data_IF_288057465289
#
_entry.id   IF_288057465289
#
_cell.length_a   1.000
_cell.length_b   1.000
_cell.length_c   1.000
_cell.angle_alpha   90.00
_cell.angle_beta   90.00
_cell.angle_gamma   90.00
#
_symmetry.space_group_name_H-M   'P 1'
#
loop_
_entity.id
_entity.type
_entity.pdbx_description
1 polymer ?
#
# COMPACT_ATOMS: atom_id res chain seq x y z
N UNK A 1 -3.21 10.46 19.94
CA UNK A 1 -2.84 9.58 19.07
C UNK A 1 -1.70 10.34 18.44
N UNK A 2 -0.42 10.13 18.12
CA UNK A 2 0.82 9.98 16.77
C UNK A 2 0.58 9.53 16.09
N UNK A 3 1.31 9.13 14.41
CA UNK A 3 1.47 8.14 13.49
C UNK A 3 3.14 8.51 13.43
N UNK A 4 3.56 7.55 12.88
CA UNK A 4 5.23 7.05 12.54
C UNK A 4 5.27 6.10 11.80
N UNK A 5 6.08 6.49 10.57
CA UNK A 5 5.96 5.66 9.79
C UNK A 5 7.62 4.46 9.82
N UNK A 6 7.99 4.61 11.07
CA UNK A 6 9.45 3.69 11.47
C UNK A 6 10.23 3.23 10.50
N UNK A 7 10.73 4.06 9.82
CA UNK A 7 11.04 4.01 8.69
C UNK A 7 12.31 3.48 8.22
N UNK A 8 12.73 2.63 7.85
CA UNK A 8 13.91 2.27 8.14
C UNK A 8 15.18 2.28 6.59
N UNK A 9 14.43 2.68 5.88
CA UNK A 9 14.86 2.96 4.42
C UNK A 9 14.10 4.96 4.18
N UNK A 10 15.12 6.00 3.34
CA UNK A 10 14.70 6.82 2.85
C UNK A 10 13.21 7.00 1.87
N UNK A 11 13.11 5.94 1.11
CA UNK A 11 11.99 5.86 0.20
C UNK A 11 11.08 5.40 0.86
N UNK A 12 11.21 4.95 2.70
CA UNK A 12 9.99 4.98 3.45
C UNK A 12 9.44 5.99 4.29
N UNK A 13 10.65 7.10 4.25
CA UNK A 13 10.04 8.40 5.25
C UNK A 13 8.51 9.04 4.44
N UNK A 14 7.99 9.41 5.66
CA UNK A 14 6.68 10.24 4.99
C UNK A 14 5.55 9.20 4.89
N UNK A 15 5.55 7.92 4.75
CA UNK A 15 4.25 6.91 4.68
C UNK A 15 3.62 7.25 6.16
N UNK A 16 3.87 7.41 7.02
CA UNK A 16 3.02 8.21 8.09
C UNK A 16 3.62 9.75 8.56
N UNK A 17 2.61 10.49 8.69
CA UNK A 17 2.95 11.85 9.53
C UNK A 17 2.02 12.29 10.24
N UNK A 18 2.54 13.62 10.82
CA UNK A 18 1.53 13.96 11.56
C UNK A 18 2.06 15.28 11.17
N UNK A 19 0.73 16.51 10.82
CA UNK A 19 0.49 17.50 10.58
C UNK A 19 0.39 18.31 11.39
N UNK A 20 1.53 19.49 11.49
CA UNK A 20 1.55 20.63 12.60
C UNK A 20 1.52 21.61 12.17
N UNK A 21 0.90 22.62 12.76
CA UNK A 21 0.67 23.89 12.43
C UNK A 21 1.50 24.45 14.01
N UNK A 22 2.49 24.83 13.72
CA UNK A 22 3.03 25.28 14.93
C UNK A 22 4.89 25.85 15.04
N UNK A 23 5.68 26.46 16.21
CA UNK A 23 6.95 26.82 15.53
C UNK A 23 7.35 25.52 16.15
N UNK A 24 9.28 25.76 15.05
CA UNK A 24 9.71 24.41 15.34
C UNK A 24 10.48 24.27 16.08
N UNK A 25 9.71 24.00 17.72
CA UNK A 25 10.72 23.88 18.75
C UNK A 25 10.19 22.89 19.45
N UNK A 26 10.79 21.78 20.03
CA UNK A 26 10.44 21.33 20.87
C UNK A 26 9.75 20.86 22.31
N UNK A 27 9.26 22.65 22.70
CA UNK A 27 8.38 23.02 23.48
C UNK A 27 6.84 22.81 22.71
N UNK A 28 7.00 24.07 21.54
CA UNK A 28 5.89 23.87 21.34
C UNK A 28 5.11 23.06 20.09
N UNK A 29 6.20 21.60 19.36
CA UNK A 29 5.86 20.09 19.68
C UNK A 29 5.14 19.70 20.30
N UNK A 30 5.84 19.26 21.59
CA UNK A 30 5.73 18.75 22.80
C UNK A 30 3.54 19.15 23.39
N UNK A 31 3.58 20.49 23.28
CA UNK A 31 2.81 21.53 23.66
C UNK A 31 1.29 20.88 22.50
N UNK A 32 1.95 20.89 21.21
CA UNK A 32 0.56 20.46 20.22
C UNK A 32 0.16 19.25 20.19
N UNK A 33 0.91 17.83 20.40
CA UNK A 33 1.16 16.90 21.06
C UNK A 33 0.17 16.57 22.42
N UNK A 34 0.73 17.17 22.68
CA UNK A 34 -0.07 16.86 24.51
C UNK A 34 -1.57 17.74 24.67
N UNK A 35 -1.76 18.91 24.14
CA UNK A 35 -3.30 19.64 24.13
C UNK A 35 -4.12 19.23 22.69
N UNK A 36 -3.28 18.79 21.83
CA UNK A 36 -4.06 18.95 20.46
C UNK A 36 -3.80 20.61 19.87
N UNK A 37 -4.13 21.68 20.09
CA UNK A 37 -3.25 22.63 20.13
C UNK A 37 -2.40 23.03 18.89
N UNK A 38 -2.74 23.22 17.94
CA UNK A 38 -1.82 23.36 16.64
C UNK A 38 -1.61 21.42 15.81
N UNK A 39 -1.82 21.09 16.17
CA UNK A 39 -1.75 19.50 15.74
C UNK A 39 -3.12 19.32 15.04
N UNK A 40 -2.85 19.10 13.70
CA UNK A 40 -4.09 19.09 12.32
C UNK A 40 -4.89 17.80 12.36
N UNK A 41 -3.99 16.55 12.54
CA UNK A 41 -4.14 15.48 12.11
C UNK A 41 -2.80 14.15 11.93
N UNK A 42 -3.24 13.32 10.98
CA UNK A 42 -2.22 12.38 10.99
C UNK A 42 -2.30 12.28 9.46
N UNK A 43 -1.19 11.54 8.42
CA UNK A 43 -1.37 10.73 7.39
C UNK A 43 -0.99 9.26 7.82
N UNK A 44 -1.83 8.58 7.20
CA UNK A 44 -1.73 7.02 7.72
C UNK A 44 -1.69 6.22 6.29
N UNK A 45 -0.85 4.98 6.53
CA UNK A 45 -1.42 3.96 4.99
C UNK A 45 -2.86 3.81 5.31
N UNK A 46 -2.92 2.84 4.56
CA UNK A 46 -3.64 1.33 4.11
C UNK A 46 -3.68 0.23 5.25
N UNK A 47 -4.01 0.62 6.20
CA UNK A 47 -3.86 -1.02 7.10
C UNK A 47 -3.90 -2.31 6.91
N UNK A 48 -5.27 -2.17 5.96
CA UNK A 48 -5.33 -3.57 5.25
C UNK A 48 -4.30 -4.17 3.72
N UNK A 49 -3.18 -3.08 3.86
CA UNK A 49 -2.26 -3.59 3.05
C UNK A 49 -1.15 -4.15 3.94
N UNK A 50 -1.43 -4.38 5.41
CA UNK A 50 -0.27 -5.05 6.30
C UNK A 50 -0.56 -6.76 5.68
N UNK A 51 0.73 -7.17 6.09
CA UNK A 51 -0.05 -8.77 5.82
C UNK A 51 -0.08 -9.61 6.80
N UNK A 52 -0.44 -9.17 7.84
CA UNK A 52 -1.33 -9.45 8.76
C UNK A 52 -2.28 -8.70 9.36
N UNK A 53 -2.98 -8.16 8.43
CA UNK A 53 -4.13 -7.43 8.51
C UNK A 53 -5.14 -8.29 9.08
N UNK A 54 -6.15 -9.03 8.54
CA UNK A 54 -6.98 -9.94 9.04
C UNK A 54 -6.34 -11.27 9.68
N UNK A 55 -7.32 -12.16 10.42
CA UNK A 55 -6.90 -13.33 10.21
C UNK A 55 -6.99 -14.60 8.75
N UNK A 56 -6.34 -15.57 8.83
CA UNK A 56 -6.50 -16.31 7.57
C UNK A 56 -5.28 -17.39 8.03
N UNK A 57 -5.37 -18.50 7.04
CA UNK A 57 -4.28 -19.72 6.32
C UNK A 57 -4.22 -19.49 5.05
N UNK A 58 -2.89 -19.18 4.60
CA UNK A 58 -2.46 -18.31 3.26
C UNK A 58 -2.39 -19.59 2.64
N UNK A 59 -1.67 -20.73 3.30
CA UNK A 59 -2.10 -22.03 2.13
C UNK A 59 -3.06 -22.78 1.79
N UNK A 60 -4.29 -21.69 2.24
CA UNK A 60 -5.74 -22.65 2.33
C UNK A 60 -6.48 -21.05 1.43
N UNK A 61 -6.13 -20.32 1.29
CA UNK A 61 -6.19 -18.71 0.40
C UNK A 61 -7.57 -18.38 1.44
N UNK A 62 -7.60 -18.70 3.07
CA UNK A 62 -8.67 -18.42 3.59
C UNK A 62 -8.22 -17.17 4.50
N UNK A 63 -8.99 -15.85 4.15
CA UNK A 63 -9.11 -15.02 4.72
C UNK A 63 -10.11 -14.51 5.65
N UNK A 64 -10.31 -14.39 6.66
CA UNK A 64 -11.32 -13.87 7.81
C UNK A 64 -11.50 -13.03 8.65
N UNK A 65 -12.53 -12.44 8.78
CA UNK A 65 -12.89 -11.14 10.01
C UNK A 65 -12.51 -11.84 11.41
N UNK A 66 -12.18 -11.14 12.20
CA UNK A 66 -12.63 -11.87 13.54
C UNK A 66 -14.02 -12.23 14.24
N UNK A 67 -14.59 -11.69 13.98
CA UNK A 67 -15.73 -12.07 14.14
C UNK A 67 -16.12 -13.78 13.30
N UNK A 68 -15.99 -13.67 12.09
CA UNK A 68 -15.47 -14.89 11.32
C UNK A 68 -14.54 -16.02 11.96
N UNK A 69 -13.93 -15.65 12.37
CA UNK A 69 -12.50 -16.65 13.24
C UNK A 69 -13.22 -17.05 14.30
N UNK A 70 -13.87 -16.41 15.52
CA UNK A 70 -14.32 -16.41 16.75
C UNK A 70 -15.57 -17.58 16.55
N UNK A 71 -16.44 -17.49 15.41
CA UNK A 71 -17.41 -18.19 15.07
C UNK A 71 -16.71 -19.67 14.57
N UNK A 72 -15.58 -19.66 14.44
CA UNK A 72 -14.78 -20.86 13.63
C UNK A 72 -13.56 -21.51 14.83
N UNK A 73 -13.70 -21.05 15.76
CA UNK A 73 -13.37 -21.12 16.92
C UNK A 73 -11.56 -21.12 16.97
N UNK A 74 -11.22 -20.29 16.24
CA UNK A 74 -9.78 -20.19 15.35
C UNK A 74 -9.81 -20.83 14.48
N UNK A 75 -10.24 -21.76 13.72
CA UNK A 75 -10.14 -22.83 13.03
C UNK A 75 -10.37 -23.14 11.49
N UNK A 76 -9.16 -22.83 10.88
CA UNK A 76 -9.43 -23.05 9.94
C UNK A 76 -9.87 -23.86 8.99
N UNK A 77 -11.41 -23.54 7.76
CA UNK A 77 -12.56 -24.19 7.71
C UNK A 77 -12.28 -25.07 6.41
N UNK A 78 -11.03 -25.33 5.51
CA UNK A 78 -10.36 -25.91 4.90
C UNK A 78 -9.66 -27.07 5.32
N UNK A 79 -8.43 -27.33 6.27
CA UNK A 79 -7.82 -27.85 6.54
C UNK A 79 -7.48 -28.51 8.52
N UNK A 80 -8.88 -27.44 9.39
CA UNK A 80 -8.57 -27.75 10.45
C UNK A 80 -7.75 -27.24 11.64
N UNK A 81 -6.79 -26.47 10.67
CA UNK A 81 -5.46 -26.48 11.52
C UNK A 81 -5.66 -24.83 12.01
N UNK A 82 -5.12 -24.25 12.94
CA UNK A 82 -4.91 -22.60 13.61
C UNK A 82 -5.04 -22.04 12.24
N UNK A 83 -5.78 -20.72 12.69
CA UNK A 83 -5.68 -19.56 11.75
C UNK A 83 -4.29 -18.84 12.42
N UNK A 84 -3.72 -17.96 11.36
CA UNK A 84 -2.90 -17.13 12.13
C UNK A 84 -3.88 -16.03 12.24
N UNK A 85 -3.38 -15.05 13.47
CA UNK A 85 -4.57 -13.96 14.10
C UNK A 85 -3.82 -13.13 13.23
N UNK A 86 -4.26 -12.00 12.82
CA UNK A 86 -4.36 -10.78 12.47
C UNK A 86 -4.68 -9.67 13.37
N UNK A 87 -3.75 -8.22 13.30
CA UNK A 87 -4.21 -7.13 13.82
C UNK A 87 -5.47 -6.52 14.11
N UNK A 88 -6.28 -6.72 13.00
CA UNK A 88 -7.74 -6.33 13.21
C UNK A 88 -8.51 -7.40 14.49
N UNK A 89 -7.92 -8.38 14.54
CA UNK A 89 -8.67 -9.32 15.80
C UNK A 89 -8.34 -8.17 17.32
N UNK A 90 -6.62 -8.16 17.47
CA UNK A 90 -6.72 -7.37 18.38
C UNK A 90 -6.95 -6.20 19.09
N UNK A 91 -7.90 -5.67 17.52
CA UNK A 91 -8.04 -4.24 17.29
C UNK A 91 -9.98 -4.62 18.06
N UNK A 92 -10.17 -5.55 17.68
CA UNK A 92 -11.86 -5.74 18.08
C UNK A 92 -11.80 -6.75 19.09
N UNK A 93 -10.64 -7.06 20.27
CA UNK A 93 -10.84 -7.53 21.35
C UNK A 93 -10.38 -6.19 22.25
N UNK A 94 -9.85 -5.44 21.91
CA UNK A 94 -9.48 -4.17 22.97
C UNK A 94 -10.73 -3.42 22.50
N UNK A 95 -11.65 -3.47 21.74
CA UNK A 95 -12.79 -2.26 21.66
C UNK A 95 -13.24 -2.47 22.55
N UNK A 96 -14.20 -1.34 23.18
CA UNK A 96 -14.85 -0.82 24.12
C UNK A 96 -16.12 -0.03 23.95
N UNK A 97 -16.34 -0.01 22.28
CA UNK A 97 -17.07 1.31 21.42
C UNK A 97 -17.54 0.70 20.45
N UNK A 98 -18.63 0.74 19.94
CA UNK A 98 -19.51 0.49 18.54
C UNK A 98 -18.51 1.01 17.48
N UNK A 99 -18.70 0.22 15.97
CA UNK A 99 -17.53 0.48 15.01
C UNK A 99 -17.94 1.61 14.70
N UNK A 100 -17.21 2.93 14.24
CA UNK A 100 -17.61 3.71 14.03
C UNK A 100 -17.87 4.79 15.06
N UNK A 101 -17.78 4.76 16.35
CA UNK A 101 -17.47 5.47 17.41
C UNK A 101 -16.35 6.58 16.78
N UNK A 102 -16.50 7.76 17.21
CA UNK A 102 -15.86 8.59 17.11
C UNK A 102 -15.51 9.49 18.01
N UNK A 103 -14.46 9.76 18.56
CA UNK A 103 -14.98 11.15 20.36
C UNK A 103 -14.83 12.27 19.73
N UNK A 104 -15.43 13.61 20.20
CA UNK A 104 -15.60 14.86 19.75
C UNK A 104 -14.37 15.47 18.96
N UNK A 105 -13.36 15.41 20.45
CA UNK A 105 -11.55 16.00 20.03
C UNK A 105 -11.28 14.31 18.91
N UNK A 106 -11.41 13.97 18.64
CA UNK A 106 -10.70 13.33 17.71
C UNK A 106 -9.93 14.48 16.23
N UNK A 107 -8.87 14.41 16.36
CA UNK A 107 -8.14 14.60 15.10
C UNK A 107 -8.66 14.03 14.04
N UNK A 108 -8.46 14.30 12.53
CA UNK A 108 -9.08 13.93 11.34
C UNK A 108 -7.29 13.34 10.62
N UNK A 109 -7.60 12.02 10.37
CA UNK A 109 -6.93 11.66 10.06
C UNK A 109 -6.91 11.41 7.58
N UNK A 110 -6.00 11.45 7.17
CA UNK A 110 -6.07 10.97 5.79
C UNK A 110 -5.30 9.49 5.43
N UNK A 111 -5.87 8.18 4.69
CA UNK A 111 -4.84 7.27 4.30
C UNK A 111 -4.21 8.23 3.13
N UNK A 112 -3.03 7.85 2.98
CA UNK A 112 -2.18 7.96 1.24
C UNK A 112 -1.99 6.84 1.50
N UNK A 113 -1.56 6.61 -0.22
CA UNK A 113 -0.27 5.11 -0.52
C UNK A 113 0.77 6.35 -1.30
N UNK A 114 2.17 5.65 -1.54
CA UNK A 114 2.79 6.53 -2.44
C UNK A 114 2.88 6.43 -3.58
N UNK A 115 3.45 7.35 -3.99
CA UNK A 115 3.14 8.25 -5.60
C UNK A 115 2.86 7.01 -6.27
N UNK A 116 4.37 6.44 -6.48
CA UNK A 116 4.19 5.20 -7.11
C UNK A 116 3.76 4.15 -7.09
N UNK A 117 3.10 3.70 -5.99
CA UNK A 117 2.23 2.59 -5.62
C UNK A 117 0.84 3.44 -6.15
N UNK A 118 0.21 4.36 -6.22
CA UNK A 118 -0.68 5.49 -7.14
C UNK A 118 -0.83 5.27 -8.26
N UNK A 119 0.46 5.42 -9.05
CA UNK A 119 0.53 5.33 -10.46
C UNK A 119 0.35 4.24 -10.75
N UNK A 120 0.85 2.86 -10.31
CA UNK A 120 0.94 1.74 -10.68
C UNK A 120 -0.54 1.18 -10.73
N UNK A 121 -1.10 1.27 -9.36
CA UNK A 121 -2.65 1.01 -9.07
C UNK A 121 -3.71 1.60 -10.49
N UNK A 122 -3.03 2.80 -10.86
CA UNK A 122 -3.77 3.85 -11.84
C UNK A 122 -3.27 3.16 -13.15
N UNK A 123 -2.78 2.73 -13.20
CA UNK A 123 -2.16 2.09 -14.54
C UNK A 123 -1.85 0.46 -15.17
N UNK A 124 -2.13 -0.30 -13.98
CA UNK A 124 -2.10 -1.85 -14.12
C UNK A 124 -0.25 -1.98 -14.27
N UNK A 125 0.43 -1.24 -13.86
CA UNK A 125 2.13 -1.25 -14.27
C UNK A 125 2.07 -2.17 -12.56
N UNK A 126 3.91 -2.13 -12.38
CA UNK A 126 4.69 -2.40 -11.37
C UNK A 126 4.78 -1.28 -10.85
N UNK A 127 4.97 -1.02 -9.56
CA UNK A 127 5.27 -0.22 -8.78
C UNK A 127 6.78 0.44 -8.77
N UNK A 128 7.63 -0.79 -8.93
CA UNK A 128 9.19 -0.65 -9.07
C UNK A 128 9.16 -0.71 -10.64
N UNK A 129 8.59 -0.45 -11.29
CA UNK A 129 8.54 -0.89 -13.12
C UNK A 129 9.22 0.69 -13.54
N UNK A 130 9.97 0.87 -14.57
CA UNK A 130 10.79 1.58 -15.39
C UNK A 130 10.01 3.09 -15.59
N UNK A 131 9.11 2.71 -16.10
CA UNK A 131 7.64 3.77 -16.75
C UNK A 131 7.03 4.34 -15.58
N UNK A 132 7.15 3.39 -14.40
CA UNK A 132 6.36 4.47 -13.32
C UNK A 132 7.59 4.83 -12.68
N UNK A 133 8.29 4.26 -12.28
CA UNK A 133 9.55 5.96 -11.99
C UNK A 133 9.89 6.65 -12.99
N UNK A 134 9.91 6.83 -13.99
CA UNK A 134 10.25 7.84 -14.84
C UNK A 134 8.78 8.82 -14.76
N UNK A 135 7.76 8.53 -15.14
CA UNK A 135 6.79 8.98 -14.36
C UNK A 135 6.70 10.22 -12.49
N UNK A 136 6.78 9.10 -11.63
CA UNK A 136 7.34 10.02 -10.60
C UNK A 136 8.23 10.65 -10.03
N UNK A 137 9.47 10.44 -11.29
CA UNK A 137 10.19 11.71 -11.14
C UNK A 137 10.03 12.67 -11.76
N UNK A 138 9.20 12.78 -13.09
CA UNK A 138 8.82 13.59 -13.90
C UNK A 138 7.86 14.60 -12.99
N UNK A 139 6.99 13.58 -12.50
CA UNK A 139 5.90 14.58 -11.40
C UNK A 139 6.72 15.16 -10.35
N UNK A 140 7.66 14.38 -9.44
CA UNK A 140 8.39 15.24 -8.71
C UNK A 140 8.98 16.51 -9.37
N UNK A 141 9.81 16.89 -10.60
CA UNK A 141 10.45 17.55 -11.13
C UNK A 141 9.33 18.79 -11.16
N UNK A 142 8.35 18.80 -11.80
CA UNK A 142 7.52 19.57 -12.12
C UNK A 142 6.52 20.11 -11.25
N UNK A 143 6.36 19.05 -9.84
CA UNK A 143 4.99 19.67 -9.14
C UNK A 143 5.52 19.73 -7.88
N UNK A 144 6.93 19.38 -7.54
CA UNK A 144 7.56 19.59 -6.26
C UNK A 144 7.35 18.12 -5.29
N UNK A 145 7.18 18.23 -4.52
CA UNK A 145 7.27 17.15 -3.34
C UNK A 145 5.64 15.96 -3.48
N UNK A 146 6.11 14.98 -2.83
CA UNK A 146 5.14 13.90 -3.07
C UNK A 146 3.80 13.99 -2.06
N UNK A 147 4.30 14.60 -1.24
CA UNK A 147 2.78 14.97 -0.42
C UNK A 147 2.16 16.40 -1.29
N UNK A 148 2.63 16.89 -1.45
CA UNK A 148 1.99 18.34 -2.67
C UNK A 148 1.13 17.41 -3.48
N UNK A 149 1.76 17.12 -4.68
CA UNK A 149 1.25 15.92 -5.46
C UNK A 149 -0.26 15.24 -4.83
N UNK A 150 0.34 14.34 -4.62
CA UNK A 150 -1.02 13.45 -3.71
C UNK A 150 -2.22 14.21 -3.25
N UNK A 151 -2.06 15.27 -2.45
CA UNK A 151 -3.00 16.28 -1.75
C UNK A 151 -3.58 17.64 -2.07
N UNK A 152 -2.87 17.76 -2.82
CA UNK A 152 -2.38 19.56 -3.17
C UNK A 152 -2.87 19.80 -4.81
N UNK A 153 -1.93 19.49 -5.35
CA UNK A 153 -1.61 19.55 -7.13
C UNK A 153 -3.06 19.50 -7.93
N UNK A 154 -3.19 20.48 -8.42
CA UNK A 154 -4.44 20.55 -9.72
C UNK A 154 -4.59 19.67 -10.56
N UNK A 155 -5.25 18.97 -10.62
CA UNK A 155 -5.60 17.46 -10.99
C UNK A 155 -5.49 17.47 -12.92
N UNK A 156 -5.48 18.66 -13.01
CA UNK A 156 -5.40 18.73 -14.63
C UNK A 156 -3.76 19.11 -15.16
N UNK A 157 -3.24 18.85 -14.38
CA UNK A 157 -1.76 19.65 -13.68
C UNK A 157 -1.52 18.14 -14.08
N UNK A 158 -1.39 17.26 -13.07
CA UNK A 158 -1.12 16.06 -12.89
C UNK A 158 -1.87 15.34 -14.30
N UNK A 159 -2.88 15.07 -15.01
CA UNK A 159 -3.52 14.81 -16.32
C UNK A 159 -1.88 14.86 -17.33
N UNK A 160 -2.32 16.63 -17.62
CA UNK A 160 -0.89 16.76 -18.30
C UNK A 160 -0.12 16.35 -18.62
N UNK A 161 0.56 15.60 -17.22
CA UNK A 161 2.35 15.24 -16.89
C UNK A 161 1.85 13.75 -17.02
N UNK A 162 0.95 12.85 -16.88
CA UNK A 162 1.10 12.03 -16.32
C UNK A 162 0.19 10.66 -16.87
N UNK A 163 -0.80 11.99 -17.22
CA UNK A 163 -2.10 11.43 -18.19
C UNK A 163 -3.25 10.58 -17.39
N UNK A 164 -4.77 10.35 -17.92
CA UNK A 164 -5.48 10.57 -17.38
C UNK A 164 -6.03 9.26 -16.32
N UNK A 165 -5.25 8.49 -16.78
CA UNK A 165 -5.82 7.04 -15.31
C UNK A 165 -4.98 7.47 -14.20
N UNK A 166 -3.80 8.22 -14.36
CA UNK A 166 -2.99 8.81 -12.78
C UNK A 166 -3.52 9.86 -12.26
N UNK A 167 -4.64 10.92 -13.14
CA UNK A 167 -5.23 11.95 -12.76
C UNK A 167 -6.23 11.63 -11.92
N UNK A 168 -6.72 10.66 -12.43
CA UNK A 168 -8.32 10.04 -11.86
C UNK A 168 -8.10 8.67 -11.09
N UNK A 169 -6.83 8.47 -10.58
CA UNK A 169 -6.35 7.56 -9.52
C UNK A 169 -5.61 8.46 -8.25
N UNK A 170 -5.25 9.97 -8.49
CA UNK A 170 -5.20 10.79 -7.40
C UNK A 170 -6.46 11.45 -6.84
N UNK A 171 -7.01 11.53 -7.89
CA UNK A 171 -8.60 11.86 -7.47
C UNK A 171 -9.48 11.25 -6.57
N UNK A 172 -9.49 9.81 -7.06
CA UNK A 172 -9.97 8.90 -5.67
C UNK A 172 -9.38 8.95 -4.70
N UNK A 173 -8.12 8.79 -4.58
CA UNK A 173 -7.74 8.48 -3.65
C UNK A 173 -7.68 9.95 -2.64
N UNK A 174 -7.77 10.96 -3.19
CA UNK A 174 -8.25 12.14 -2.33
C UNK A 174 -10.02 11.85 -1.81
N UNK A 175 -10.13 11.18 -2.80
CA UNK A 175 -11.90 11.21 -1.77
C UNK A 175 -11.88 9.60 -0.83
N UNK A 176 -11.01 8.78 -0.52
CA UNK A 176 -11.14 8.00 -0.36
C UNK A 176 -12.21 7.10 -1.11
N UNK A 177 -11.81 6.85 -2.61
CA UNK A 177 -12.88 5.89 -3.39
C UNK A 177 -11.48 4.81 -3.72
N UNK A 178 -10.81 4.32 -2.73
CA UNK A 178 -9.60 3.00 -3.05
C UNK A 178 -10.88 1.75 -2.41
N UNK A 179 -10.72 0.61 -3.75
CA UNK A 179 -11.18 -0.65 -3.62
C UNK A 179 -9.68 -1.36 -2.49
N UNK A 180 -9.80 -1.76 -1.51
CA UNK A 180 -9.09 -2.53 -0.54
C UNK A 180 -9.18 -3.99 -0.48
N UNK A 181 -8.20 -4.57 -0.33
CA UNK A 181 -7.92 -6.54 -0.48
C UNK A 181 -7.05 -6.52 0.49
N UNK A 182 -7.17 -6.79 1.57
CA UNK A 182 -6.76 -6.60 2.86
C UNK A 182 -5.57 -7.82 2.66
N UNK A 183 -4.53 -8.00 3.68
CA UNK A 183 -3.06 -8.79 3.74
C UNK A 183 -3.73 -9.92 4.90
N UNK A 184 -3.44 -10.68 4.97
CA UNK A 184 -3.59 -11.87 6.58
C UNK A 184 -2.44 -13.15 6.10
N UNK A 185 -1.93 -13.72 7.35
CA UNK A 185 -1.34 -15.03 6.68
C UNK A 185 0.36 -14.45 6.47
N UNK A 186 0.82 -13.97 6.14
CA UNK A 186 2.07 -13.27 5.65
C UNK A 186 1.74 -12.60 4.14
N UNK A 187 0.76 -12.54 3.72
CA UNK A 187 0.45 -12.15 2.09
C UNK A 187 0.26 -10.72 2.23
N UNK A 188 0.43 -9.99 1.70
CA UNK A 188 0.05 -8.46 1.82
C UNK A 188 -0.72 -8.19 0.90
N UNK A 189 -1.78 -6.92 1.54
CA UNK A 189 -2.88 -6.80 0.94
C UNK A 189 -2.44 -6.08 -0.07
N UNK A 190 -3.49 -5.49 -0.59
CA UNK A 190 -3.60 -4.50 -2.35
C UNK A 190 -4.55 -3.18 -2.00
N UNK A 191 -4.35 -2.43 -2.77
CA UNK A 191 -5.19 -1.18 -3.36
C UNK A 191 -5.52 -1.55 -4.75
N UNK A 192 -6.49 -0.96 -4.62
CA UNK A 192 -6.93 -0.67 -6.11
C UNK A 192 -7.94 1.03 -6.54
N UNK A 193 -7.11 1.12 -7.63
CA UNK A 193 -7.76 2.59 -7.66
C UNK A 193 -8.90 2.65 -9.32
N UNK A 194 -8.22 2.41 -10.15
CA UNK A 194 -9.09 1.49 -11.23
C UNK A 194 -9.03 0.57 -11.66
N UNK A 195 -10.39 0.25 -12.20
CA UNK A 195 -10.73 -1.46 -12.48
C UNK A 195 -9.88 -1.36 -14.23
N UNK A 196 -9.40 -2.65 -14.58
CA UNK A 196 -9.09 -2.96 -16.10
C UNK A 196 -9.77 -2.32 -16.89
N UNK A 197 -11.07 -2.31 -16.94
CA UNK A 197 -11.88 -1.78 -17.96
C UNK A 197 -11.79 -0.38 -17.91
N UNK A 198 -11.95 0.28 -16.60
CA UNK A 198 -11.15 1.60 -17.06
C UNK A 198 -10.07 2.46 -17.20
N UNK A 199 -9.26 1.43 -16.86
CA UNK A 199 -7.89 2.13 -17.30
C UNK A 199 -7.72 1.77 -18.86
N UNK A 200 -8.47 0.78 -19.65
CA UNK A 200 -8.26 0.67 -21.17
C UNK A 200 -9.36 1.81 -21.59
N UNK A 201 -10.41 2.10 -21.09
CA UNK A 201 -11.14 3.56 -21.43
C UNK A 201 -10.29 4.93 -21.23
N UNK A 202 -9.71 5.15 -20.06
CA UNK A 202 -9.25 6.39 -19.94
C UNK A 202 -7.72 6.22 -20.93
N UNK A 203 -6.78 5.36 -21.62
CA UNK A 203 -6.23 5.12 -21.93
C UNK A 203 -6.45 4.86 -23.51
N UNK A 204 -7.20 4.46 -23.72
CA UNK A 204 -8.48 5.10 -25.08
C UNK A 204 -8.84 6.77 -25.39
N UNK A 205 -9.37 7.06 -24.68
CA UNK A 205 -9.28 8.66 -25.02
C UNK A 205 -8.29 9.43 -25.13
N UNK A 206 -7.04 8.80 -24.87
CA UNK A 206 -5.98 9.84 -25.54
C UNK A 206 -5.24 8.99 -26.67
N UNK A 207 -5.90 8.31 -27.31
CA UNK A 207 -5.71 7.84 -28.72
C UNK A 207 -6.67 8.25 -29.61
N UNK A 208 -7.70 9.13 -29.38
CA UNK A 208 -8.72 9.76 -29.86
C UNK A 208 -7.95 11.33 -29.60
N UNK A 209 -7.45 11.90 -29.23
CA UNK A 209 -7.28 13.25 -29.38
C UNK A 209 -5.51 13.43 -29.60
N UNK A 210 -4.61 12.52 -29.99
CA UNK A 210 -3.40 12.66 -30.41
C UNK A 210 -2.23 11.65 -29.48
N UNK A 211 -2.30 10.87 -31.02
CA UNK A 211 -0.94 10.15 -30.81
C UNK A 211 -1.55 8.56 -31.55
N UNK A 212 -1.07 8.60 -32.94
CA UNK A 212 -0.97 6.58 -33.48
C UNK A 212 -0.86 6.00 -32.65
N UNK A 213 -1.17 4.55 -32.27
CA UNK A 213 -0.61 3.31 -31.74
C UNK A 213 0.23 2.90 -32.26
N UNK A 214 1.48 2.94 -32.02
CA UNK A 214 2.60 2.08 -32.17
C UNK A 214 2.51 0.50 -32.23
N UNK A 215 1.85 -0.07 -33.31
CA UNK A 215 1.47 -1.38 -33.12
C UNK A 215 2.77 -2.36 -33.23
N UNK A 216 3.19 -2.73 -31.48
CA UNK A 216 3.83 -3.36 -30.96
C UNK A 216 3.40 -4.79 -31.61
N UNK A 217 4.01 -5.89 -32.92
CA UNK A 217 4.10 -6.74 -33.09
C UNK A 217 4.72 -7.91 -31.30
N UNK A 218 4.15 -8.78 -30.56
CA UNK A 218 4.13 -9.24 -29.82
C UNK A 218 4.48 -10.55 -30.72
N UNK A 219 5.68 -10.97 -30.76
CA UNK A 219 7.01 -11.78 -30.72
C UNK A 219 6.70 -12.66 -29.81
N UNK A 220 5.83 -13.71 -30.41
CA UNK A 220 6.07 -15.10 -28.80
C UNK A 220 7.51 -15.54 -29.08
N UNK A 221 8.35 -15.39 -28.28
CA UNK A 221 9.40 -16.27 -27.98
C UNK A 221 9.37 -17.60 -27.22
N UNK A 222 8.70 -18.74 -27.27
CA UNK A 222 8.41 -19.97 -27.05
C UNK A 222 10.52 -20.46 -26.41
N UNK A 223 10.18 -20.30 -25.54
CA UNK A 223 11.55 -20.47 -24.39
C UNK A 223 11.32 -22.59 -24.17
N UNK A 224 12.61 -23.12 -24.44
CA UNK A 224 12.70 -24.48 -24.63
C UNK A 224 12.58 -24.85 -23.53
N UNK A 225 11.87 -25.73 -22.50
CA UNK A 225 12.27 -26.24 -21.29
C UNK A 225 13.44 -27.18 -21.59
N UNK A 226 14.41 -26.89 -20.63
CA UNK A 226 15.41 -27.81 -20.51
C UNK A 226 15.00 -28.21 -19.10
N UNK A 227 15.37 -29.88 -19.43
CA UNK A 227 14.88 -30.86 -18.42
C UNK A 227 15.94 -30.63 -17.32
N UNK A 228 15.66 -30.99 -16.22
CA UNK A 228 15.88 -31.46 -15.25
C UNK A 228 17.39 -31.90 -14.83
N UNK A 229 18.67 -31.39 -14.21
CA UNK A 229 19.89 -32.43 -13.86
C UNK A 229 20.21 -32.76 -12.89
N UNK A 230 20.24 -33.50 -12.57
CA UNK A 230 20.40 -34.30 -10.90
C UNK A 230 21.14 -33.49 -10.10
N UNK A 231 21.00 -33.53 -9.04
CA UNK A 231 22.23 -32.73 -7.75
C UNK A 231 23.20 -33.52 -7.92
N UNK A 232 24.73 -32.84 -7.80
CA UNK A 232 25.11 -33.58 -7.36
C UNK A 232 25.65 -33.33 -5.68
N UNK A 233 26.11 -34.21 -5.24
CA UNK A 233 26.54 -35.00 -4.04
C UNK A 233 27.16 -34.18 -2.61
N UNK A 234 26.83 -34.50 -1.47
CA UNK A 234 27.02 -34.58 -0.53
C UNK A 234 28.28 -33.67 0.07
N UNK A 235 28.88 -32.39 0.80
CA UNK A 235 29.67 -32.05 0.94
C UNK A 235 30.17 -32.55 2.51
N UNK A 236 31.33 -33.13 2.91
CA UNK A 236 31.74 -34.03 4.30
C UNK A 236 31.54 -33.10 5.26
N UNK A 237 30.79 -33.49 6.42
CA UNK A 237 30.31 -33.50 8.09
C UNK A 237 31.59 -32.79 8.76
N UNK A 238 31.86 -31.43 9.08
CA UNK A 238 33.61 -30.94 9.44
C UNK A 238 32.89 -31.41 11.24
N UNK A 239 34.33 -32.23 11.87
CA UNK A 239 34.29 -32.77 12.86
C UNK A 239 34.16 -31.66 13.80
N UNK A 240 33.97 -31.24 15.36
CA UNK A 240 34.11 -30.70 16.19
C UNK A 240 34.92 -31.05 17.41
N UNK A 241 36.19 -30.96 17.29
CA UNK A 241 37.43 -31.32 18.37
C UNK A 241 38.33 -30.36 18.14
N UNK A 242 39.27 -29.74 19.34
CA UNK A 242 39.93 -29.22 20.19
C UNK A 242 40.19 -27.64 20.22
N UNK A 243 39.88 -27.01 20.93
CA UNK A 243 40.12 -25.79 21.26
C UNK A 243 40.50 -25.91 22.63
N UNK A 244 41.59 -25.70 23.27
CA UNK A 244 42.16 -25.27 24.85
C UNK A 244 42.42 -24.01 25.09
#
# INVERSE_FOLDING_TARGET
LVSHSDAHSPSKLGREANLLETALSYSALTHAIRTGEGFLGTVEFFPEEGKYHLDGHRNCGVCLTPAETAAREGLCPVCGKKLTIGVEHRVEELADRPEGFRPENAKPFESLAPLPEVIAASTGASAAGKKVMEQYERLLHELGPEFHILRQSPIEEIERLAGPCVAEGVRRLRKGQVERRPGFDGEYGTISLLTPAEIEQYSGQMSLFGAEPVKRKRGARKIPLKQAGTPPDALPESNPETLN
#
